data_IF_782733575574
#
_entry.id   IF_782733575574
#
_cell.length_a   1.000
_cell.length_b   1.000
_cell.length_c   1.000
_cell.angle_alpha   90.00
_cell.angle_beta   90.00
_cell.angle_gamma   90.00
#
_symmetry.space_group_name_H-M   'P 1'
#
loop_
_entity.id
_entity.type
_entity.pdbx_description
1 polymer ?
#
# COMPACT_ATOMS: atom_id res chain seq x y z
N UNK A 1 -0.52 -5.59 67.58
CA UNK A 1 -1.73 -4.80 68.07
C UNK A 1 -0.93 -4.22 69.42
N UNK A 2 0.07 -3.39 69.36
CA UNK A 2 0.89 -3.77 70.26
C UNK A 2 1.64 -1.72 70.12
N UNK A 3 1.12 -1.19 68.26
CA UNK A 3 1.74 0.00 68.54
C UNK A 3 0.66 1.55 68.77
N UNK A 4 -0.58 0.82 69.36
CA UNK A 4 -1.40 2.20 69.61
C UNK A 4 -1.46 2.17 71.56
N UNK A 5 -0.51 0.93 71.92
CA UNK A 5 -0.26 1.58 73.79
C UNK A 5 0.90 2.27 73.84
N UNK A 6 1.72 2.12 72.96
CA UNK A 6 3.21 3.32 72.93
C UNK A 6 2.82 4.56 72.59
N UNK A 7 2.20 5.08 71.61
CA UNK A 7 1.91 6.56 71.17
C UNK A 7 1.25 7.12 72.34
N UNK A 8 0.18 6.38 73.22
CA UNK A 8 -0.48 6.96 74.11
C UNK A 8 0.66 7.21 75.04
N UNK A 9 1.81 6.48 75.66
CA UNK A 9 3.05 6.74 76.91
C UNK A 9 3.35 8.22 76.40
N UNK A 10 3.84 8.46 75.36
CA UNK A 10 4.76 9.70 74.90
C UNK A 10 4.19 10.81 75.14
N UNK A 11 2.78 10.96 75.28
CA UNK A 11 1.62 11.81 74.91
C UNK A 11 1.19 11.71 76.42
N UNK A 12 1.45 10.85 76.86
CA UNK A 12 1.54 11.08 78.82
C UNK A 12 2.25 11.66 79.57
N UNK A 13 3.80 11.33 78.65
CA UNK A 13 5.18 12.60 79.49
C UNK A 13 4.53 13.53 79.15
N UNK A 14 4.83 13.55 78.02
CA UNK A 14 4.37 15.80 77.58
C UNK A 14 3.02 16.03 77.94
N UNK A 15 1.97 15.41 78.93
CA UNK A 15 1.07 15.65 79.24
C UNK A 15 1.02 15.78 80.89
N UNK A 16 2.19 15.80 80.98
CA UNK A 16 2.55 15.90 83.06
C UNK A 16 2.81 17.36 82.67
N UNK A 17 1.92 17.95 84.76
CA UNK A 17 1.80 19.48 84.09
C UNK A 17 3.04 19.63 84.77
N UNK A 18 4.10 18.70 85.48
CA UNK A 18 5.32 19.53 85.52
C UNK A 18 6.54 19.67 83.76
N UNK A 19 5.70 19.19 82.92
CA UNK A 19 6.41 19.24 81.48
C UNK A 19 6.24 20.31 80.56
N UNK A 20 4.64 20.53 81.08
CA UNK A 20 3.92 21.60 80.51
C UNK A 20 4.59 22.65 79.54
N UNK A 21 5.16 23.74 80.36
CA UNK A 21 5.84 24.54 80.44
C UNK A 21 6.96 24.98 79.04
N UNK A 22 7.75 23.43 79.19
CA UNK A 22 8.74 23.48 77.99
C UNK A 22 8.02 22.90 76.65
N UNK A 23 6.57 22.51 76.82
CA UNK A 23 5.91 22.22 75.43
C UNK A 23 5.31 23.81 74.79
N UNK A 24 5.72 24.61 75.66
CA UNK A 24 4.80 25.98 74.75
C UNK A 24 6.32 26.75 74.18
N UNK A 25 5.83 27.76 72.88
CA UNK A 25 6.62 28.02 72.02
C UNK A 25 7.62 28.96 72.60
N UNK A 26 6.84 29.71 73.21
CA UNK A 26 7.70 30.66 73.86
C UNK A 26 8.18 30.70 75.32
N UNK A 27 8.62 29.47 75.67
CA UNK A 27 9.20 29.13 76.59
C UNK A 27 10.92 29.57 77.20
N UNK A 28 10.21 30.31 78.22
CA UNK A 28 11.77 31.43 78.92
C UNK A 28 12.65 30.72 79.98
N UNK A 29 13.39 30.48 80.01
CA UNK A 29 14.80 29.91 80.78
C UNK A 29 15.07 30.54 81.88
N UNK A 30 15.24 32.15 81.58
CA UNK A 30 14.94 33.04 82.70
C UNK A 30 13.90 33.19 83.62
N UNK A 31 12.76 33.18 83.40
CA UNK A 31 11.99 33.18 84.41
C UNK A 31 11.69 31.78 84.85
N UNK A 32 11.33 30.70 84.17
CA UNK A 32 11.83 29.48 84.75
C UNK A 32 12.46 29.30 85.64
N UNK A 33 14.24 29.39 85.61
CA UNK A 33 14.79 29.21 86.69
C UNK A 33 14.87 30.46 87.53
N UNK A 34 14.63 31.83 87.33
CA UNK A 34 14.18 32.61 88.07
C UNK A 34 13.49 32.51 89.54
N UNK A 35 11.77 31.81 88.90
CA UNK A 35 11.14 31.12 89.45
C UNK A 35 11.44 29.78 90.65
N UNK A 36 12.10 28.89 89.87
CA UNK A 36 12.85 27.94 90.73
C UNK A 36 13.54 28.16 91.72
N UNK A 37 14.60 28.80 91.25
CA UNK A 37 15.30 29.95 92.59
C UNK A 37 14.52 30.44 93.56
N UNK A 38 13.54 31.62 93.44
CA UNK A 38 12.97 31.99 94.22
C UNK A 38 11.83 30.86 95.19
N UNK A 39 11.35 29.58 95.03
CA UNK A 39 10.90 28.71 95.57
C UNK A 39 11.77 27.83 96.34
N UNK A 40 12.92 28.34 96.51
CA UNK A 40 14.06 27.39 96.72
C UNK A 40 13.99 25.46 96.09
N UNK A 41 13.14 25.34 95.40
CA UNK A 41 13.12 23.89 95.01
C UNK A 41 14.32 23.73 93.75
N UNK A 42 15.52 24.23 93.55
CA UNK A 42 16.02 23.76 92.42
C UNK A 42 16.81 22.31 92.62
N UNK A 43 17.05 21.86 93.04
CA UNK A 43 17.12 20.52 93.67
C UNK A 43 16.09 19.32 93.54
N UNK A 44 14.96 19.56 93.54
CA UNK A 44 13.96 18.66 92.77
C UNK A 44 13.23 19.31 91.99
N UNK A 45 13.54 20.59 91.17
CA UNK A 45 13.24 20.56 89.84
C UNK A 45 14.16 20.00 88.85
N UNK A 46 15.34 19.94 89.23
CA UNK A 46 16.75 19.15 88.35
C UNK A 46 16.63 17.98 88.66
N UNK A 47 16.53 16.86 89.74
CA UNK A 47 15.79 15.89 89.82
C UNK A 47 14.57 15.23 88.93
N UNK A 48 13.60 16.12 89.03
CA UNK A 48 12.96 15.67 87.49
C UNK A 48 12.52 16.02 86.13
N UNK A 49 13.53 17.18 86.03
CA UNK A 49 14.39 17.38 84.82
C UNK A 49 15.27 16.00 83.92
N UNK A 50 16.26 15.95 85.36
CA UNK A 50 16.65 14.97 85.01
C UNK A 50 16.17 13.33 84.91
N UNK A 51 14.87 13.19 85.75
CA UNK A 51 14.13 11.91 85.40
C UNK A 51 13.11 11.71 84.19
N UNK A 52 12.80 13.02 83.58
CA UNK A 52 12.01 13.49 82.50
C UNK A 52 13.09 13.14 81.35
N UNK A 53 13.80 13.20 81.29
CA UNK A 53 15.11 13.50 80.32
C UNK A 53 15.24 11.64 79.94
N UNK A 54 15.49 10.76 81.20
CA UNK A 54 16.09 9.41 81.51
C UNK A 54 14.98 8.72 81.04
N UNK A 55 13.34 9.27 81.18
CA UNK A 55 12.16 8.39 80.58
C UNK A 55 12.12 9.02 79.28
N UNK A 56 12.30 10.02 78.58
CA UNK A 56 11.90 10.52 76.74
C UNK A 56 13.09 9.34 76.41
N UNK A 57 14.58 9.55 76.82
CA UNK A 57 15.61 8.47 75.98
C UNK A 57 14.95 7.28 76.19
N UNK A 58 14.70 6.47 77.18
CA UNK A 58 14.27 5.45 77.09
C UNK A 58 13.07 5.10 76.16
N UNK A 59 11.84 5.69 76.27
CA UNK A 59 10.67 6.34 75.30
C UNK A 59 11.25 6.25 73.80
N UNK A 60 11.90 7.27 73.61
CA UNK A 60 12.53 7.37 72.63
C UNK A 60 13.33 5.81 71.49
N UNK A 61 13.99 5.34 72.74
CA UNK A 61 14.96 4.25 72.03
C UNK A 61 13.73 2.91 71.78
N UNK A 62 13.24 2.85 73.02
CA UNK A 62 11.80 2.20 72.01
C UNK A 62 10.99 1.95 71.13
N UNK A 63 10.92 3.56 70.76
CA UNK A 63 10.53 3.59 69.71
C UNK A 63 10.86 3.34 68.61
N UNK A 64 12.36 3.61 68.40
CA UNK A 64 13.16 3.74 67.25
C UNK A 64 13.40 2.15 67.11
N UNK A 65 13.77 1.46 68.12
CA UNK A 65 13.89 -0.44 68.41
C UNK A 65 12.99 -0.78 68.18
N UNK A 66 11.46 -0.45 68.31
CA UNK A 66 10.01 -1.02 67.62
C UNK A 66 9.69 -0.81 66.19
N UNK A 67 10.15 0.28 65.73
CA UNK A 67 10.34 0.69 63.92
C UNK A 67 11.03 0.59 63.28
N UNK A 68 12.37 0.28 63.78
CA UNK A 68 13.94 0.08 62.83
C UNK A 68 13.48 -1.14 61.70
N UNK A 69 13.08 -2.12 62.19
CA UNK A 69 12.63 -3.85 61.57
C UNK A 69 11.82 -3.31 60.69
N UNK A 70 10.74 -2.64 60.72
CA UNK A 70 9.87 -2.10 59.47
C UNK A 70 10.49 -1.13 58.43
N UNK A 71 10.96 -0.39 59.15
CA UNK A 71 11.92 0.53 58.47
C UNK A 71 12.62 0.27 57.20
N UNK A 72 13.78 -0.88 57.77
CA UNK A 72 14.52 -1.62 57.10
C UNK A 72 14.01 -2.68 55.80
N UNK A 73 12.99 -3.25 56.11
CA UNK A 73 11.53 -4.27 55.88
C UNK A 73 11.24 -3.47 54.47
N UNK A 74 11.14 -2.19 54.74
CA UNK A 74 10.40 -1.25 53.63
C UNK A 74 11.70 -0.70 52.71
N UNK A 75 12.59 -0.55 53.40
CA UNK A 75 13.82 -0.19 52.34
C UNK A 75 14.66 -1.47 51.25
N UNK A 76 14.57 -2.14 51.88
CA UNK A 76 14.80 -3.97 51.45
C UNK A 76 13.72 -3.84 50.26
N UNK A 77 12.48 -3.54 50.39
CA UNK A 77 11.42 -4.15 49.97
C UNK A 77 11.25 -2.94 48.09
N UNK A 78 11.83 -2.15 48.83
CA UNK A 78 11.93 -0.80 47.53
C UNK A 78 13.33 -1.18 47.19
N UNK A 79 14.33 -1.42 47.42
CA UNK A 79 15.43 -2.11 46.60
C UNK A 79 14.89 -3.29 45.93
N UNK A 80 14.55 -4.17 46.32
CA UNK A 80 13.78 -5.22 45.38
C UNK A 80 13.19 -5.06 44.57
N UNK A 81 11.90 -3.68 44.54
CA UNK A 81 11.33 -3.70 43.47
C UNK A 81 11.96 -2.46 42.20
N UNK A 82 13.29 -2.08 42.79
CA UNK A 82 13.87 -1.44 41.92
C UNK A 82 14.57 -2.35 40.88
N UNK A 83 15.23 -3.56 41.46
CA UNK A 83 15.91 -4.71 40.75
C UNK A 83 14.88 -5.39 39.59
N UNK A 84 13.58 -5.50 40.40
CA UNK A 84 12.49 -6.10 39.12
C UNK A 84 12.15 -4.98 38.04
N UNK A 85 11.91 -3.73 39.02
CA UNK A 85 12.19 -2.46 37.12
C UNK A 85 13.11 -2.45 36.49
N UNK A 86 13.87 -2.48 36.84
CA UNK A 86 15.46 -2.81 35.97
C UNK A 86 15.48 -3.91 35.16
N UNK A 87 14.59 -4.93 35.74
CA UNK A 87 14.86 -6.05 34.77
C UNK A 87 13.88 -6.03 33.62
N UNK A 88 12.64 -5.59 34.03
CA UNK A 88 11.40 -5.36 33.09
C UNK A 88 11.89 -4.44 31.94
N UNK A 89 12.72 -2.97 32.31
CA UNK A 89 13.04 -2.26 31.28
C UNK A 89 14.04 -3.03 30.45
N UNK A 90 15.31 -3.68 30.49
CA UNK A 90 15.73 -4.85 29.98
C UNK A 90 15.43 -5.58 29.44
N UNK A 91 13.83 -6.27 29.10
CA UNK A 91 13.27 -6.83 28.58
C UNK A 91 12.66 -6.29 27.72
N UNK A 92 12.03 -4.95 27.65
CA UNK A 92 11.71 -4.31 27.29
C UNK A 92 12.51 -4.00 26.01
N UNK A 93 13.67 -3.10 26.10
CA UNK A 93 14.52 -3.13 24.96
C UNK A 93 14.83 -4.22 24.40
N UNK A 94 15.06 -5.16 25.04
CA UNK A 94 15.60 -6.24 23.81
C UNK A 94 14.37 -6.49 23.45
N UNK A 95 12.77 -6.65 23.53
CA UNK A 95 11.80 -6.93 23.12
C UNK A 95 11.72 -5.79 21.93
N UNK A 96 11.68 -4.55 22.03
CA UNK A 96 11.80 -3.37 21.22
C UNK A 96 12.72 -3.79 19.56
N UNK A 97 14.01 -3.72 20.48
CA UNK A 97 14.99 -4.54 18.92
C UNK A 97 14.69 -6.01 18.22
N UNK A 98 14.18 -7.06 19.22
CA UNK A 98 13.43 -8.01 18.24
C UNK A 98 12.40 -7.53 17.27
N UNK A 99 11.68 -6.64 17.41
CA UNK A 99 10.34 -5.89 16.49
C UNK A 99 10.91 -5.26 15.89
N UNK A 100 11.84 -4.10 16.06
CA UNK A 100 13.09 -3.70 15.17
C UNK A 100 13.65 -4.73 14.07
N UNK A 101 14.37 -5.39 14.48
CA UNK A 101 15.01 -6.70 14.00
C UNK A 101 13.75 -7.38 12.95
N UNK A 102 12.41 -7.70 13.17
CA UNK A 102 11.39 -8.02 12.40
C UNK A 102 11.12 -6.66 11.38
N UNK A 103 10.84 -5.90 11.43
CA UNK A 103 10.68 -4.58 10.68
C UNK A 103 11.57 -5.13 9.14
N UNK A 104 12.87 -4.58 10.24
CA UNK A 104 14.16 -4.66 8.56
C UNK A 104 14.67 -5.88 8.02
N UNK A 105 14.02 -6.83 8.92
CA UNK A 105 14.60 -8.42 8.04
C UNK A 105 13.23 -9.21 7.50
N UNK A 106 12.16 -8.26 7.72
CA UNK A 106 10.81 -8.95 6.86
C UNK A 106 10.16 -7.93 6.16
N UNK A 107 9.85 -6.94 7.09
CA UNK A 107 8.37 -5.91 6.70
C UNK A 107 9.12 -5.00 5.27
N UNK A 108 10.57 -5.07 5.42
CA UNK A 108 11.67 -3.73 4.04
C UNK A 108 11.57 -4.91 3.45
N UNK A 109 11.89 -5.80 3.21
CA UNK A 109 12.21 -7.12 1.93
C UNK A 109 10.98 -7.29 1.27
N UNK A 110 10.01 -7.30 2.22
CA UNK A 110 8.64 -7.76 2.09
C UNK A 110 7.92 -6.58 0.86
N UNK A 111 8.37 -5.03 1.04
CA UNK A 111 7.80 -3.81 0.17
C UNK A 111 8.80 -3.83 -0.52
N UNK A 112 9.98 -4.06 -0.90
CA UNK A 112 10.79 -4.19 -1.68
C UNK A 112 10.15 -5.33 -3.15
N UNK A 113 10.10 -6.54 -2.47
CA UNK A 113 9.49 -7.26 -3.32
C UNK A 113 8.17 -6.45 -3.91
N UNK A 114 7.05 -6.49 -2.91
CA UNK A 114 5.90 -5.49 -3.57
C UNK A 114 6.31 -4.73 -4.89
N UNK A 115 7.06 -4.05 -4.27
CA UNK A 115 7.42 -2.88 -5.56
C UNK A 115 7.79 -3.52 -6.87
N UNK A 116 9.30 -4.18 -7.07
CA UNK A 116 9.73 -5.21 -7.65
C UNK A 116 8.77 -5.94 -8.88
N UNK A 117 7.94 -6.73 -8.01
CA UNK A 117 6.69 -7.70 -8.49
C UNK A 117 5.84 -6.27 -9.46
N UNK A 118 5.27 -5.13 -9.04
CA UNK A 118 4.52 -4.76 -9.32
C UNK A 118 5.55 -3.75 -10.81
N UNK A 119 6.78 -3.52 -10.90
CA UNK A 119 7.59 -2.82 -11.83
C UNK A 119 7.48 -4.25 -12.72
N UNK A 120 7.67 -5.44 -12.51
CA UNK A 120 8.13 -6.39 -13.22
C UNK A 120 7.04 -6.44 -14.47
N UNK A 121 5.97 -6.86 -13.54
CA UNK A 121 4.44 -7.08 -14.18
C UNK A 121 3.76 -5.66 -15.54
N UNK A 122 4.34 -4.70 -14.66
CA UNK A 122 4.59 -3.12 -15.90
C UNK A 122 5.23 -3.33 -17.03
N UNK A 123 7.18 -3.96 -16.83
CA UNK A 123 7.61 -4.75 -17.57
C UNK A 123 7.21 -6.03 -18.62
N UNK A 124 6.76 -6.67 -18.11
CA UNK A 124 5.81 -7.96 -19.00
C UNK A 124 5.12 -7.13 -20.08
N UNK A 125 3.94 -6.51 -19.63
CA UNK A 125 2.69 -5.85 -20.11
C UNK A 125 3.50 -5.01 -21.56
N UNK A 126 4.50 -3.82 -20.86
CA UNK A 126 5.48 -3.17 -22.17
C UNK A 126 5.80 -4.03 -23.34
N UNK A 127 6.87 -5.19 -22.63
CA UNK A 127 7.43 -6.24 -23.46
C UNK A 127 6.73 -7.05 -24.61
N UNK A 128 5.28 -6.94 -24.02
CA UNK A 128 4.62 -8.01 -24.69
C UNK A 128 4.00 -6.89 -25.66
N UNK A 129 3.58 -5.65 -25.51
CA UNK A 129 3.14 -3.94 -26.48
C UNK A 129 3.92 -4.29 -27.49
N UNK A 130 5.49 -4.04 -26.96
CA UNK A 130 6.28 -3.84 -27.96
C UNK A 130 6.65 -5.10 -29.00
N UNK A 131 6.44 -6.42 -28.68
CA UNK A 131 6.56 -7.83 -29.44
C UNK A 131 5.72 -7.57 -30.49
N UNK A 132 4.07 -7.14 -29.96
CA UNK A 132 2.84 -7.26 -30.74
C UNK A 132 3.11 -5.74 -31.68
N UNK A 133 3.58 -4.50 -31.69
CA UNK A 133 4.10 -3.42 -32.44
C UNK A 133 5.30 -4.11 -33.45
N UNK A 134 5.85 -4.90 -33.07
CA UNK A 134 6.77 -5.01 -34.24
C UNK A 134 6.49 -6.48 -34.94
N UNK A 135 5.77 -6.81 -34.59
CA UNK A 135 4.54 -7.96 -35.82
C UNK A 135 3.91 -7.05 -36.77
N UNK A 136 3.44 -6.43 -35.93
CA UNK A 136 2.09 -5.08 -36.36
C UNK A 136 3.56 -4.77 -37.64
N UNK A 137 4.20 -4.43 -37.65
CA UNK A 137 5.24 -3.19 -38.74
C UNK A 137 6.15 -4.24 -39.65
N UNK A 138 6.36 -5.77 -39.59
CA UNK A 138 6.16 -6.91 -40.33
C UNK A 138 5.21 -6.97 -41.05
N UNK A 139 4.16 -7.15 -40.35
CA UNK A 139 2.95 -7.62 -41.01
C UNK A 139 2.44 -6.70 -42.21
N UNK A 140 2.01 -5.11 -41.86
CA UNK A 140 2.05 -3.94 -42.79
C UNK A 140 2.85 -3.99 -43.63
N UNK A 141 4.52 -4.08 -43.48
CA UNK A 141 5.13 -4.29 -44.31
C UNK A 141 4.92 -5.54 -45.73
N UNK A 142 4.88 -6.83 -45.34
CA UNK A 142 4.81 -7.63 -46.05
C UNK A 142 3.03 -7.13 -46.73
N UNK A 143 1.98 -7.12 -46.29
CA UNK A 143 1.06 -6.42 -47.02
C UNK A 143 0.76 -5.22 -48.23
N UNK A 144 1.79 -4.26 -47.76
CA UNK A 144 2.71 -3.48 -48.57
C UNK A 144 3.06 -4.09 -49.70
N UNK A 145 3.57 -4.84 -49.55
CA UNK A 145 4.32 -5.89 -50.93
C UNK A 145 3.49 -6.57 -51.58
N UNK A 146 2.20 -7.70 -50.75
CA UNK A 146 1.23 -8.05 -51.54
C UNK A 146 0.53 -7.66 -52.28
N UNK A 147 0.13 -5.67 -52.13
CA UNK A 147 -0.54 -5.04 -52.75
C UNK A 147 -0.32 -4.73 -53.99
N UNK A 148 1.58 -4.76 -54.05
CA UNK A 148 1.81 -4.02 -55.40
C UNK A 148 2.16 -4.90 -56.18
N UNK A 149 2.10 -6.47 -55.83
CA UNK A 149 1.58 -7.80 -56.52
C UNK A 149 0.42 -7.50 -56.74
N UNK A 150 -0.68 -6.85 -57.41
CA UNK A 150 -2.42 -6.40 -57.44
C UNK A 150 -3.20 -8.17 -57.38
N UNK A 151 -3.92 -8.08 -58.28
CA UNK A 151 -4.47 -9.07 -58.13
C UNK A 151 -4.06 -10.47 -58.14
N UNK A 152 -3.21 -10.60 -58.35
CA UNK A 152 -2.60 -12.44 -58.45
C UNK A 152 -2.18 -12.56 -56.93
N UNK A 153 -2.22 -11.79 -55.97
CA UNK A 153 -1.40 -11.70 -54.58
C UNK A 153 -2.84 -11.05 -53.24
N UNK A 154 -4.43 -11.06 -54.10
CA UNK A 154 -5.03 -10.99 -53.11
C UNK A 154 -5.67 -11.36 -52.02
N UNK A 155 -5.66 -12.98 -52.18
CA UNK A 155 -5.79 -14.04 -51.26
C UNK A 155 -4.54 -13.98 -50.54
N UNK A 156 -3.73 -13.68 -50.52
CA UNK A 156 -2.58 -13.23 -49.27
C UNK A 156 -2.59 -12.04 -48.43
N UNK A 157 -2.68 -10.83 -49.08
CA UNK A 157 -3.10 -10.14 -48.66
C UNK A 157 -4.17 -10.06 -47.47
N UNK A 158 -5.21 -10.35 -48.07
CA UNK A 158 -6.65 -10.69 -47.20
C UNK A 158 -6.11 -11.79 -45.96
N UNK A 159 -5.03 -12.76 -46.04
CA UNK A 159 -5.04 -13.45 -45.12
C UNK A 159 -3.94 -13.26 -44.12
N UNK A 160 -3.14 -11.63 -44.58
CA UNK A 160 -2.16 -10.91 -43.82
C UNK A 160 -2.94 -9.85 -43.06
N UNK A 161 -3.99 -9.44 -43.65
CA UNK A 161 -5.07 -8.78 -43.26
C UNK A 161 -6.06 -9.19 -41.74
N UNK A 162 -6.01 -10.46 -42.31
CA UNK A 162 -6.81 -11.25 -40.49
C UNK A 162 -5.90 -11.64 -39.65
N UNK A 163 -4.41 -11.76 -39.86
CA UNK A 163 -3.55 -11.90 -39.34
C UNK A 163 -3.54 -10.68 -38.14
N UNK A 164 -3.80 -9.67 -39.04
CA UNK A 164 -3.30 -7.53 -38.08
C UNK A 164 -4.46 -7.75 -37.45
N UNK A 165 -5.86 -8.23 -37.90
CA UNK A 165 -6.79 -8.29 -36.66
C UNK A 165 -6.50 -9.06 -35.51
N UNK A 166 -6.46 -10.12 -35.54
CA UNK A 166 -6.31 -10.77 -34.25
C UNK A 166 -4.80 -10.57 -33.33
N UNK A 167 -3.93 -9.82 -33.95
CA UNK A 167 -2.93 -9.29 -33.50
C UNK A 167 -3.96 -7.62 -32.97
N UNK A 168 -4.88 -7.24 -33.44
CA UNK A 168 -5.13 -5.46 -33.16
C UNK A 168 -6.46 -6.24 -31.69
N UNK A 169 -6.67 -7.66 -31.42
CA UNK A 169 -7.94 -7.61 -30.47
C UNK A 169 -7.75 -7.91 -29.06
N UNK A 170 -8.56 -6.76 -28.57
CA UNK A 170 -8.53 -6.97 -27.38
C UNK A 170 -7.67 -5.75 -26.30
N UNK A 171 -6.85 -5.20 -27.61
CA UNK A 171 -5.71 -4.21 -27.06
C UNK A 171 -6.05 -2.92 -27.71
N UNK A 172 -6.24 -2.05 -26.77
CA UNK A 172 -6.37 -0.06 -27.47
C UNK A 172 -4.82 0.05 -27.74
N UNK A 173 -4.63 0.13 -28.86
CA UNK A 173 -3.06 0.30 -29.75
C UNK A 173 -3.27 1.78 -29.83
N UNK A 174 -4.16 2.73 -29.60
CA UNK A 174 -4.31 3.78 -30.19
C UNK A 174 -3.19 4.72 -28.87
N UNK A 175 -2.61 5.98 -29.72
CA UNK A 175 -2.10 7.06 -29.07
C UNK A 175 -0.36 6.24 -29.13
N UNK A 176 -0.48 5.27 -30.04
CA UNK A 176 1.37 5.12 -29.90
C UNK A 176 1.42 5.20 -31.48
N UNK A 177 2.40 6.68 -31.78
CA UNK A 177 2.79 7.16 -32.73
C UNK A 177 3.51 6.49 -34.00
N UNK A 178 4.17 5.54 -33.36
CA UNK A 178 5.29 4.41 -34.56
C UNK A 178 4.20 4.04 -35.08
N UNK A 179 2.95 3.30 -34.69
CA UNK A 179 2.16 2.27 -35.81
C UNK A 179 0.95 3.35 -36.18
N UNK A 180 0.56 4.47 -35.68
CA UNK A 180 -0.88 5.61 -36.24
C UNK A 180 -0.72 5.18 -37.97
N UNK A 181 0.50 5.19 -38.50
CA UNK A 181 0.48 5.45 -40.31
C UNK A 181 0.31 4.31 -40.64
N UNK A 182 0.62 3.21 -40.20
CA UNK A 182 0.10 1.36 -39.97
C UNK A 182 -0.76 1.60 -40.04
N UNK A 183 -1.68 1.46 -39.36
CA UNK A 183 -3.22 1.56 -39.06
C UNK A 183 -4.15 2.11 -39.54
N UNK A 184 -3.74 3.25 -39.85
CA UNK A 184 -4.40 4.08 -41.08
C UNK A 184 -4.45 3.49 -42.22
N UNK A 185 -3.01 2.73 -43.05
CA UNK A 185 -2.97 2.03 -43.80
C UNK A 185 -3.55 0.45 -44.28
N UNK A 186 -3.65 -0.16 -42.99
CA UNK A 186 -4.26 -1.15 -43.06
C UNK A 186 -5.50 -0.87 -43.01
N UNK A 187 -6.36 -0.07 -42.59
CA UNK A 187 -7.49 0.39 -42.87
C UNK A 187 -8.01 0.57 -44.20
N UNK A 188 -6.94 1.24 -44.79
CA UNK A 188 -7.26 1.45 -46.51
C UNK A 188 -6.78 0.41 -47.32
N UNK A 189 -6.00 -0.33 -46.67
CA UNK A 189 -5.67 -1.90 -47.48
C UNK A 189 -6.97 -2.52 -47.58
N UNK A 190 -7.57 -3.12 -46.33
CA UNK A 190 -8.82 -3.69 -46.17
C UNK A 190 -9.74 -3.04 -47.32
N UNK A 191 -9.90 -2.20 -47.83
CA UNK A 191 -10.71 -1.61 -48.44
C UNK A 191 -10.55 -2.10 -50.34
N UNK A 192 -9.27 -2.01 -50.23
CA UNK A 192 -8.77 -2.02 -51.21
C UNK A 192 -8.65 -3.62 -52.21
N UNK A 193 -8.50 -4.31 -50.87
CA UNK A 193 -8.61 -5.57 -51.17
C UNK A 193 -10.34 -6.45 -51.27
N UNK A 194 -11.24 -5.63 -50.62
CA UNK A 194 -12.12 -5.89 -50.41
C UNK A 194 -12.53 -5.69 -51.72
N UNK A 195 -12.40 -4.80 -52.43
CA UNK A 195 -12.71 -3.81 -54.10
C UNK A 195 -12.49 -4.87 -55.14
N UNK A 196 -10.95 -5.50 -54.91
CA UNK A 196 -10.10 -6.31 -56.02
C UNK A 196 -10.60 -7.22 -55.50
N UNK A 197 -11.12 -8.23 -54.87
CA UNK A 197 -11.99 -8.95 -54.42
C UNK A 197 -13.55 -9.03 -55.43
N UNK A 198 -14.04 -8.23 -55.00
CA UNK A 198 -15.55 -7.88 -55.93
C UNK A 198 -15.37 -7.40 -57.16
N UNK A 199 -14.62 -7.45 -57.69
CA UNK A 199 -13.67 -6.97 -59.50
C UNK A 199 -13.73 -8.57 -60.09
N UNK A 200 -12.96 -9.14 -58.93
CA UNK A 200 -12.38 -10.44 -59.33
C UNK A 200 -13.58 -11.68 -59.74
N UNK A 201 -14.51 -11.23 -58.67
CA UNK A 201 -15.93 -12.55 -58.84
C UNK A 201 -16.71 -11.75 -59.59
N UNK A 202 -16.72 -10.38 -60.17
CA UNK A 202 -17.93 -10.03 -60.92
C UNK A 202 -16.76 -10.84 -62.67
N UNK A 203 -15.48 -10.55 -62.75
CA UNK A 203 -14.94 -10.64 -64.15
C UNK A 203 -14.97 -12.37 -64.16
N UNK A 204 -14.85 -13.41 -63.09
CA UNK A 204 -15.27 -14.43 -62.67
C UNK A 204 -16.88 -15.24 -63.10
N UNK A 205 -17.41 -13.97 -62.22
CA UNK A 205 -18.84 -14.21 -62.82
C UNK A 205 -19.09 -14.69 -64.56
N UNK A 206 -18.86 -13.19 -65.12
CA UNK A 206 -18.92 -13.04 -65.85
C UNK A 206 -18.11 -13.52 -67.34
N UNK A 207 -17.05 -14.43 -67.06
CA UNK A 207 -16.29 -15.47 -67.47
C UNK A 207 -17.07 -17.29 -67.77
N UNK A 208 -17.96 -17.15 -66.89
CA UNK A 208 -18.95 -18.00 -66.84
C UNK A 208 -20.04 -18.10 -67.41
N UNK A 209 -20.55 -16.51 -67.68
CA UNK A 209 -22.02 -16.72 -68.19
C UNK A 209 -21.62 -16.67 -69.85
N UNK A 210 -20.67 -16.19 -69.78
CA UNK A 210 -20.29 -16.19 -71.47
C UNK A 210 -19.54 -17.53 -71.79
N UNK A 211 -19.11 -18.34 -71.19
CA UNK A 211 -18.65 -20.03 -71.37
C UNK A 211 -20.32 -20.75 -71.15
N UNK A 212 -21.33 -20.10 -70.69
CA UNK A 212 -22.72 -21.16 -70.41
C UNK A 212 -23.39 -20.75 -71.40
N UNK A 213 -23.27 -19.81 -72.61
CA UNK A 213 -24.49 -19.33 -73.21
C UNK A 213 -23.93 -20.66 -74.45
N UNK A 214 -25.55 -21.16 -74.84
CA UNK A 214 -25.19 -21.76 -76.11
C UNK A 214 -24.94 -21.14 -77.30
N UNK A 215 -24.40 -21.54 -77.79
CA UNK A 215 -24.06 -21.05 -79.50
C UNK A 215 -25.12 -21.43 -80.02
N UNK A 216 -26.23 -20.89 -80.36
CA UNK A 216 -27.23 -20.81 -81.21
C UNK A 216 -26.89 -21.15 -82.49
N UNK A 217 -27.67 -21.91 -83.44
CA UNK A 217 -27.49 -22.27 -84.68
C UNK A 217 -27.24 -21.15 -85.63
N UNK A 218 -26.73 -20.61 -86.60
CA UNK A 218 -25.88 -20.05 -87.29
C UNK A 218 -27.48 -20.26 -88.35
N UNK A 219 -28.27 -19.78 -88.74
CA UNK A 219 -29.36 -19.96 -89.97
C UNK A 219 -29.28 -19.37 -91.03
N UNK A 220 -28.09 -20.48 -92.12
CA UNK A 220 -28.03 -20.23 -93.43
C UNK A 220 -29.19 -20.27 -94.15
N UNK A 221 -29.62 -18.91 -94.88
CA UNK A 221 -30.73 -18.12 -95.52
C UNK A 221 -30.45 -18.57 -97.23
N UNK A 222 -30.77 -19.89 -97.59
CA UNK A 222 -30.83 -20.26 -99.28
C UNK A 222 -31.88 -19.59 -99.68
N UNK A 223 -31.89 -18.87 -101.06
CA UNK A 223 -32.83 -18.17 -101.56
C UNK A 223 -33.60 -19.30 -101.87
N UNK A 224 -34.96 -18.66 -102.84
CA UNK A 224 -35.21 -19.51 -104.19
C UNK A 224 -36.07 -17.80 -105.04
N UNK A 225 -35.35 -18.30 -106.38
CA UNK A 225 -35.97 -17.58 -107.71
C UNK A 225 -37.54 -17.39 -107.40
N UNK A 226 -38.26 -16.20 -107.60
CA UNK A 226 -39.27 -15.73 -108.73
C UNK A 226 -39.12 -14.59 -109.84
N UNK A 227 -39.17 -15.06 -110.66
CA UNK A 227 -38.66 -14.51 -111.72
C UNK A 227 -40.72 -14.11 -112.32
N UNK A 228 -41.00 -13.05 -113.42
CA UNK A 228 -41.79 -12.32 -114.36
C UNK A 228 -42.31 -10.81 -113.04
N UNK A 229 -41.77 -9.59 -113.69
CA UNK A 229 -42.01 -9.29 -115.66
C UNK A 229 -42.76 -7.62 -115.31
N UNK A 230 -41.95 -6.56 -116.09
CA UNK A 230 -43.18 -6.26 -116.96
C UNK A 230 -42.85 -4.69 -116.17
N UNK A 231 -41.68 -3.48 -116.45
CA UNK A 231 -41.28 -2.60 -117.22
C UNK A 231 -42.06 -0.99 -116.48
N UNK A 232 -41.89 0.45 -117.12
CA UNK A 232 -41.76 1.18 -116.25
C UNK A 232 -41.99 2.63 -116.33
N UNK A 233 -42.33 3.46 -115.19
CA UNK A 233 -42.55 5.21 -115.42
C UNK A 233 -41.76 5.97 -114.57
N UNK A 234 -40.68 6.30 -115.05
CA UNK A 234 -39.97 7.63 -115.32
C UNK A 234 -39.87 8.59 -113.76
N UNK A 235 -38.99 9.26 -113.68
CA UNK A 235 -39.14 11.05 -113.00
C UNK A 235 -39.28 11.06 -111.39
N UNK A 236 -38.18 11.99 -111.25
CA UNK A 236 -37.19 13.11 -111.58
C UNK A 236 -36.19 13.20 -110.68
N UNK A 237 -35.40 13.45 -110.80
CA UNK A 237 -34.07 14.21 -109.98
C UNK A 237 -34.78 15.92 -109.19
N UNK A 238 -34.70 16.07 -107.97
CA UNK A 238 -33.82 17.33 -107.42
C UNK A 238 -32.52 16.69 -106.43
#
# INVERSE_FOLDING_TARGET
>A
MEGSKETASSNALLKDECYTDFCTEDFDVKTYTAQAIHHAVIAEQLAKLAQGISQLDKELHVQVVARHEDLLAQATGIESLEGVLQMMQTRIAALQGAVDRIRTKIVDPYNKILARTAQLARLQVACDLLRRIIRILYLTKRLQGQLQGGSREVTKAAQSLSELDYLSQGVDLSGIDVIENDLLFISRARLEVENQAKRLLEQGMEIQWTSARPLGPSLGNGAPRRSRSGVPVRLRCL
#
